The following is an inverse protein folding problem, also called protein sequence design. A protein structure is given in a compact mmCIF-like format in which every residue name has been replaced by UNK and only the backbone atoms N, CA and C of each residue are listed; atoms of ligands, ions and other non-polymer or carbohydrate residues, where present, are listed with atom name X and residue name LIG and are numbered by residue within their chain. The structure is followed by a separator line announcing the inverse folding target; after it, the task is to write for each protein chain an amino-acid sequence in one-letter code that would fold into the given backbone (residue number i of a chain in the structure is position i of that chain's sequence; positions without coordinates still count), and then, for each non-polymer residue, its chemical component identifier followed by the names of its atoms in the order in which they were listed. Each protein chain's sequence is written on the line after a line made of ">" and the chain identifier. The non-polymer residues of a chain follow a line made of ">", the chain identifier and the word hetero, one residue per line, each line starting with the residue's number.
data_IF_824212733615
#
_entry.id   IF_824212733615
#
_cell.length_a   1.000
_cell.length_b   1.000
_cell.length_c   1.000
_cell.angle_alpha   90.00
_cell.angle_beta   90.00
_cell.angle_gamma   90.00
#
_symmetry.space_group_name_H-M   'P 1'
#
loop_
_entity.id
_entity.type
_entity.pdbx_description
1 polymer ?
#
# COMPACT_ATOMS: atom_id res chain seq x y z
N UNK A 1 8.47 33.63 -18.21
CA UNK A 1 8.16 33.64 -17.07
C UNK A 1 7.20 32.15 -17.02
N UNK A 2 7.77 31.13 -16.61
CA UNK A 2 7.05 29.62 -16.94
C UNK A 2 7.85 28.47 -16.25
N UNK A 3 8.64 28.30 -15.53
CA UNK A 3 9.82 27.21 -15.29
C UNK A 3 9.29 26.62 -13.86
N UNK A 4 8.63 27.78 -12.77
CA UNK A 4 8.33 27.70 -11.43
C UNK A 4 7.13 26.81 -10.93
N UNK A 5 6.14 26.68 -11.65
CA UNK A 5 4.68 25.99 -11.62
C UNK A 5 5.09 24.45 -11.24
N UNK A 6 5.61 23.96 -12.49
CA UNK A 6 5.57 22.73 -12.62
C UNK A 6 6.27 21.78 -11.71
N UNK A 7 7.50 22.22 -10.74
CA UNK A 7 8.64 21.87 -9.46
C UNK A 7 7.51 21.18 -8.83
N UNK A 8 6.80 21.98 -8.22
CA UNK A 8 5.92 21.75 -7.04
C UNK A 8 5.20 20.26 -7.50
N UNK A 9 4.39 20.24 -8.46
CA UNK A 9 3.56 19.25 -8.54
C UNK A 9 4.14 17.78 -9.20
N UNK A 10 5.62 17.98 -9.94
CA UNK A 10 5.83 16.92 -10.16
C UNK A 10 6.57 15.96 -8.48
N UNK A 11 7.26 17.25 -7.44
CA UNK A 11 7.38 17.01 -6.54
C UNK A 11 6.87 16.37 -5.57
N UNK A 12 5.46 16.76 -5.75
CA UNK A 12 4.20 15.87 -4.79
C UNK A 12 4.30 14.56 -5.35
N UNK A 13 3.73 14.55 -6.69
CA UNK A 13 3.69 13.38 -7.62
C UNK A 13 5.08 11.93 -7.12
N UNK A 14 6.03 12.46 -7.38
CA UNK A 14 7.33 11.90 -6.83
C UNK A 14 7.45 11.38 -5.55
N UNK A 15 6.78 12.03 -4.46
CA UNK A 15 6.76 11.38 -3.27
C UNK A 15 6.04 10.37 -3.46
N UNK A 16 4.61 10.79 -3.69
CA UNK A 16 3.28 10.02 -3.42
C UNK A 16 3.45 8.46 -4.29
N UNK A 17 4.57 8.71 -5.00
CA UNK A 17 4.52 7.34 -6.09
C UNK A 17 6.42 6.95 -5.15
N UNK A 18 6.73 7.42 -4.51
CA UNK A 18 7.93 7.00 -3.17
C UNK A 18 7.41 6.21 -2.32
N UNK A 19 6.04 6.95 -1.70
CA UNK A 19 5.01 6.25 -0.48
C UNK A 19 4.21 5.01 -1.30
N UNK A 20 3.81 4.70 -2.34
CA UNK A 20 2.93 3.85 -2.75
C UNK A 20 4.23 2.49 -2.81
N UNK A 21 5.49 2.95 -3.44
CA UNK A 21 6.63 1.85 -3.81
C UNK A 21 6.78 1.08 -2.38
N UNK A 22 6.87 2.42 -1.08
CA UNK A 22 7.15 1.64 0.06
C UNK A 22 6.27 0.73 0.73
N UNK A 23 4.92 1.01 0.47
CA UNK A 23 4.13 0.05 1.06
C UNK A 23 3.98 -1.18 0.22
N UNK A 24 3.55 -0.75 -1.12
CA UNK A 24 3.35 -2.08 -2.31
C UNK A 24 5.22 -2.91 -2.05
N UNK A 25 6.26 -2.66 -1.84
CA UNK A 25 7.25 -3.65 -1.68
C UNK A 25 6.89 -4.45 0.11
N UNK A 26 6.46 -3.46 0.95
CA UNK A 26 5.54 -4.17 2.15
C UNK A 26 4.48 -5.49 1.90
N UNK A 27 4.25 -5.12 1.07
CA UNK A 27 2.75 -6.18 0.84
C UNK A 27 3.20 -7.02 0.75
N UNK A 28 4.39 -6.88 -0.50
CA UNK A 28 4.90 -8.13 -1.52
C UNK A 28 5.44 -9.18 -0.81
N UNK A 29 6.32 -8.45 0.01
CA UNK A 29 7.13 -9.35 1.29
C UNK A 29 6.29 -10.16 2.26
N UNK A 30 5.10 -9.21 2.68
CA UNK A 30 4.04 -10.26 3.76
C UNK A 30 3.37 -11.03 2.93
N UNK A 31 2.69 -11.54 1.70
CA UNK A 31 2.54 -12.60 0.57
C UNK A 31 3.62 -13.56 0.44
N UNK A 32 4.63 -13.21 -0.07
CA UNK A 32 6.11 -13.89 -0.04
C UNK A 32 5.81 -14.57 1.36
N UNK A 33 5.99 -14.27 2.19
CA UNK A 33 5.99 -14.62 3.40
C UNK A 33 4.92 -15.97 3.67
N UNK A 34 3.95 -14.96 3.75
CA UNK A 34 2.90 -16.11 3.90
C UNK A 34 2.93 -17.34 3.12
N UNK A 35 2.57 -17.19 1.89
CA UNK A 35 3.11 -18.45 0.94
C UNK A 35 3.71 -19.02 1.09
N UNK A 36 5.35 -18.41 1.89
CA UNK A 36 6.13 -19.25 2.14
C UNK A 36 6.22 -20.23 3.12
N UNK A 37 5.35 -19.79 4.70
CA UNK A 37 4.32 -20.22 5.94
C UNK A 37 3.32 -21.49 5.34
N UNK A 38 2.74 -20.82 4.66
CA UNK A 38 2.09 -22.28 3.27
C UNK A 38 2.25 -23.07 2.67
N UNK A 39 3.23 -22.95 2.41
CA UNK A 39 3.86 -24.39 1.68
C UNK A 39 4.38 -25.01 2.99
N UNK A 40 5.31 -24.63 3.93
CA UNK A 40 5.80 -25.39 5.13
C UNK A 40 4.25 -26.17 5.76
N UNK A 41 3.34 -26.07 5.94
CA UNK A 41 2.48 -25.76 6.86
C UNK A 41 1.54 -26.73 5.41
N UNK A 42 1.69 -26.58 4.42
CA UNK A 42 0.55 -27.35 3.54
C UNK A 42 -0.13 -28.95 3.97
N UNK A 43 0.39 -29.98 4.47
CA UNK A 43 0.03 -30.86 5.22
C UNK A 43 0.09 -30.98 6.30
N UNK A 44 -0.61 -29.58 7.32
CA UNK A 44 -0.63 -29.59 8.63
C UNK A 44 -2.06 -28.81 8.92
N UNK A 45 -1.98 -27.41 7.42
CA UNK A 45 -2.98 -26.56 8.03
C UNK A 45 -4.30 -26.46 7.93
N UNK A 46 -5.37 -26.42 8.52
CA UNK A 46 -6.49 -26.59 7.67
C UNK A 46 -7.07 -25.72 7.32
N UNK A 47 -7.83 -25.98 5.99
CA UNK A 47 -8.43 -25.31 5.21
C UNK A 47 -8.82 -23.77 5.40
N UNK A 48 -9.20 -23.23 7.00
CA UNK A 48 -9.53 -21.93 7.59
C UNK A 48 -8.24 -21.11 7.68
N UNK A 49 -7.60 -21.41 7.95
CA UNK A 49 -6.06 -21.14 7.33
C UNK A 49 -6.00 -20.44 6.71
N UNK A 50 -5.73 -20.46 5.48
CA UNK A 50 -6.15 -20.03 4.22
C UNK A 50 -6.37 -19.34 3.54
N UNK A 51 -7.96 -19.29 4.20
CA UNK A 51 -8.54 -18.47 4.23
C UNK A 51 -8.72 -17.01 4.69
N UNK A 52 -8.32 -17.19 6.50
CA UNK A 52 -7.96 -16.26 6.71
C UNK A 52 -6.61 -15.26 6.38
N UNK A 53 -5.65 -15.50 6.27
CA UNK A 53 -4.58 -15.77 5.47
C UNK A 53 -4.70 -14.27 3.90
N UNK A 54 -5.85 -15.21 2.84
CA UNK A 54 -6.07 -14.10 2.18
C UNK A 54 -7.10 -12.91 2.58
N UNK A 55 -8.12 -13.15 3.63
CA UNK A 55 -8.79 -12.13 4.23
C UNK A 55 -7.65 -11.14 4.85
N UNK A 56 -6.97 -11.69 5.75
CA UNK A 56 -5.74 -10.32 6.26
C UNK A 56 -5.24 -9.62 5.05
N UNK A 57 -4.60 -10.52 4.40
CA UNK A 57 -3.68 -9.57 2.80
C UNK A 57 -4.80 -8.27 2.43
N UNK A 58 -6.24 -8.82 2.20
CA UNK A 58 -7.49 -8.12 1.76
C UNK A 58 -7.77 -6.78 2.51
N UNK A 59 -7.86 -7.02 3.60
CA UNK A 59 -8.26 -6.04 4.98
C UNK A 59 -6.56 -5.10 5.35
N UNK A 60 -5.58 -5.23 4.96
CA UNK A 60 -4.24 -4.73 4.83
C UNK A 60 -4.28 -3.86 3.40
N UNK A 61 -4.13 -4.71 2.29
CA UNK A 61 -4.61 -4.01 0.88
C UNK A 61 -5.85 -3.07 1.18
N UNK A 62 -6.40 -3.04 1.42
CA UNK A 62 -8.01 -2.08 1.78
C UNK A 62 -7.10 -0.82 2.59
N UNK A 63 -6.66 -1.09 3.87
CA UNK A 63 -6.20 -0.14 4.71
C UNK A 63 -5.13 0.97 4.15
N UNK A 64 -4.61 0.36 3.59
CA UNK A 64 -3.58 1.26 2.47
C UNK A 64 -4.43 1.94 1.58
N UNK A 65 -4.96 1.14 0.96
CA UNK A 65 -6.11 2.50 -0.09
C UNK A 65 -6.26 3.54 0.73
N UNK A 66 -6.98 2.82 1.96
CA UNK A 66 -8.06 3.83 2.36
C UNK A 66 -7.30 5.22 3.45
N UNK A 67 -5.71 4.64 3.62
CA UNK A 67 -5.31 5.89 4.35
C UNK A 67 -4.10 6.78 3.47
N UNK A 68 -4.40 5.95 1.78
CA UNK A 68 -3.35 6.66 1.14
C UNK A 68 -4.74 7.52 0.66
N UNK A 69 -5.79 7.53 0.45
CA UNK A 69 -6.98 8.31 0.03
C UNK A 69 -6.99 9.71 0.84
N UNK A 70 -7.12 9.18 1.81
CA UNK A 70 -7.08 10.03 3.23
C UNK A 70 -6.28 10.90 2.92
N UNK A 71 -4.93 10.23 3.01
CA UNK A 71 -3.82 11.78 2.87
C UNK A 71 -3.50 12.44 1.29
N UNK A 72 -4.18 12.03 0.73
CA UNK A 72 -4.32 12.70 -0.36
C UNK A 72 -5.78 14.06 -0.16
N UNK A 73 -6.84 13.65 0.89
CA UNK A 73 -7.62 14.36 0.71
C UNK A 73 -7.48 15.24 1.72
N UNK A 74 -6.53 15.46 2.94
CA UNK A 74 -5.66 16.62 3.14
C UNK A 74 -4.98 17.33 2.84
N UNK A 75 -3.88 17.25 1.61
CA UNK A 75 -3.16 17.80 1.17
C UNK A 75 -4.08 18.84 -0.28
N UNK A 76 -5.02 18.26 -0.67
CA UNK A 76 -6.09 18.65 -1.29
C UNK A 76 -6.83 20.23 -0.73
N UNK A 77 -6.61 20.34 0.54
CA UNK A 77 -7.14 21.07 1.81
C UNK A 77 -6.21 22.36 2.12
N UNK A 78 -4.71 22.49 1.50
CA UNK A 78 -3.54 23.04 1.76
C UNK A 78 -3.10 23.97 0.83
N UNK A 79 -3.90 23.47 -0.67
CA UNK A 79 -3.38 23.84 -1.47
C UNK A 79 -4.41 25.24 -2.08
N UNK A 80 -5.46 25.33 -1.59
CA UNK A 80 -6.58 26.37 -1.66
C UNK A 80 -6.40 27.45 -0.35
N UNK A 81 -5.04 27.81 0.22
CA UNK A 81 -4.79 29.03 1.04
C UNK A 81 -3.41 29.54 0.19
#
# INVERSE_FOLDING_TARGET
>A
MGLSVEMPQADKIKEEIGWLRVTFALLVVIDVSLIGWSVQNIHKAPVPLIFLAIFIVALVAWAIIDINRRAYGKIHKLGDL
#
